data_IF_160983707335
#
_entry.id   IF_160983707335
#
_cell.length_a   1.000
_cell.length_b   1.000
_cell.length_c   1.000
_cell.angle_alpha   90.00
_cell.angle_beta   90.00
_cell.angle_gamma   90.00
#
_symmetry.space_group_name_H-M   'P 1'
#
loop_
_entity.id
_entity.type
_entity.pdbx_description
1 polymer ?
#
# COMPACT_ATOMS: atom_id res chain seq x y z
N UNK A 1 -19.36 -5.68 6.63
CA UNK A 1 -20.38 -4.73 6.15
C UNK A 1 -20.05 -3.07 6.75
N UNK A 2 -20.77 -3.20 7.76
CA UNK A 2 -19.99 -1.20 8.12
C UNK A 2 -19.06 -0.73 7.62
N UNK A 3 -17.58 -1.16 7.93
CA UNK A 3 -16.32 -0.59 7.05
C UNK A 3 -17.01 -0.47 5.63
N UNK A 4 -17.09 -1.55 4.89
CA UNK A 4 -17.28 -0.91 3.02
C UNK A 4 -17.99 0.29 3.37
N UNK A 5 -19.43 0.34 3.77
CA UNK A 5 -20.41 1.80 3.19
C UNK A 5 -19.12 3.09 3.82
N UNK A 6 -18.11 2.88 5.11
CA UNK A 6 -17.40 3.84 5.56
C UNK A 6 -16.71 4.23 3.84
N UNK A 7 -15.93 3.60 3.37
CA UNK A 7 -14.91 3.29 2.64
C UNK A 7 -15.68 3.98 0.90
N UNK A 8 -17.08 3.58 0.35
CA UNK A 8 -18.10 4.01 -0.53
C UNK A 8 -17.88 5.67 -0.33
N UNK A 9 -18.77 6.39 0.96
CA UNK A 9 -18.72 7.66 1.83
C UNK A 9 -17.23 8.32 1.44
N UNK A 10 -15.97 7.45 2.00
CA UNK A 10 -14.60 8.00 1.28
C UNK A 10 -14.56 8.51 -0.06
N UNK A 11 -14.62 7.47 -0.61
CA UNK A 11 -14.68 7.42 -2.28
C UNK A 11 -15.38 8.68 -2.79
N UNK A 12 -16.48 8.94 -2.36
CA UNK A 12 -17.65 10.18 -2.41
C UNK A 12 -17.65 10.88 -2.83
N UNK A 13 -16.46 11.44 -1.38
CA UNK A 13 -16.38 12.53 -0.57
C UNK A 13 -14.99 12.59 -1.27
N UNK A 14 -14.24 11.96 -1.43
CA UNK A 14 -12.49 12.37 -2.56
C UNK A 14 -13.08 12.78 -4.08
N UNK A 15 -13.45 11.99 -4.62
CA UNK A 15 -14.23 12.49 -5.97
C UNK A 15 -14.81 13.78 -6.23
N UNK A 16 -15.19 13.89 -4.92
CA UNK A 16 -16.10 15.58 -4.65
C UNK A 16 -15.39 16.87 -4.61
N UNK A 17 -14.25 16.22 -3.99
CA UNK A 17 -12.80 16.91 -3.90
C UNK A 17 -12.08 17.22 -5.11
N UNK A 18 -11.90 16.18 -5.84
CA UNK A 18 -11.39 16.54 -7.32
C UNK A 18 -11.97 16.84 -8.05
N UNK A 19 -13.11 16.90 -8.00
CA UNK A 19 -14.25 17.92 -8.89
C UNK A 19 -14.08 19.13 -8.48
N UNK A 20 -13.87 19.57 -7.50
CA UNK A 20 -13.66 21.04 -6.85
C UNK A 20 -12.36 21.75 -7.37
N UNK A 21 -10.94 20.60 -7.06
CA UNK A 21 -10.15 21.34 -7.38
C UNK A 21 -8.93 19.77 -7.73
N UNK A 22 -9.24 19.83 -9.21
CA UNK A 22 -8.39 18.45 -10.07
C UNK A 22 -6.72 18.26 -9.08
N UNK A 23 -5.77 19.12 -9.00
CA UNK A 23 -4.89 19.46 -8.98
C UNK A 23 -4.04 18.94 -6.93
N UNK A 24 -5.24 18.58 -6.44
CA UNK A 24 -5.36 18.28 -5.03
C UNK A 24 -4.92 16.45 -4.96
N UNK A 25 -3.40 17.06 -4.65
CA UNK A 25 -3.01 15.58 -4.40
C UNK A 25 -3.61 14.27 -3.62
N UNK A 26 -4.15 14.94 -2.37
CA UNK A 26 -4.47 14.13 -1.38
C UNK A 26 -6.52 13.52 -1.81
N UNK A 27 -6.78 14.27 -2.51
CA UNK A 27 -8.05 13.86 -2.83
C UNK A 27 -8.30 12.71 -4.15
N UNK A 28 -7.04 12.88 -4.72
CA UNK A 28 -6.80 11.41 -5.66
C UNK A 28 -5.98 10.28 -4.23
N UNK A 29 -5.14 10.51 -3.51
CA UNK A 29 -4.70 9.80 -2.91
C UNK A 29 -6.07 8.97 -1.76
N UNK A 30 -6.54 9.90 -1.75
CA UNK A 30 -8.07 8.91 -1.10
C UNK A 30 -9.30 8.31 -1.62
N UNK A 31 -9.25 8.56 -2.98
CA UNK A 31 -9.87 7.81 -3.80
C UNK A 31 -9.06 6.38 -3.97
N UNK A 32 -7.58 6.42 -4.33
CA UNK A 32 -7.14 5.09 -4.04
C UNK A 32 -6.94 4.46 -3.08
N UNK A 33 -6.92 4.85 -1.44
CA UNK A 33 -7.06 4.70 -0.24
C UNK A 33 -8.75 4.13 -0.35
N UNK A 34 -9.50 4.19 -0.25
CA UNK A 34 -10.75 3.86 -0.67
C UNK A 34 -11.18 2.48 -1.13
N UNK A 35 -10.93 2.92 -2.62
CA UNK A 35 -11.24 1.98 -3.55
C UNK A 35 -10.31 0.47 -3.37
N UNK A 36 -9.19 0.79 -2.79
CA UNK A 36 -7.79 -0.11 -2.64
C UNK A 36 -8.97 -0.79 -1.23
N UNK A 37 -9.46 -0.15 -0.07
CA UNK A 37 -9.95 -1.43 0.72
C UNK A 37 -11.43 -1.78 0.28
N UNK A 38 -12.32 -1.01 -0.46
CA UNK A 38 -13.44 -2.08 -1.10
C UNK A 38 -13.11 -3.35 -2.01
N UNK A 39 -11.75 -3.55 -2.79
CA UNK A 39 -11.27 -4.13 -3.42
C UNK A 39 -10.83 -5.26 -2.67
N UNK A 40 -10.67 -5.06 -1.42
CA UNK A 40 -10.26 -6.26 -0.69
C UNK A 40 -11.15 -7.29 0.06
N UNK A 41 -12.43 -6.25 -0.31
CA UNK A 41 -13.73 -7.36 -0.29
C UNK A 41 -14.45 -8.03 -1.07
N UNK A 42 -13.80 -7.50 -2.50
CA UNK A 42 -14.09 -7.89 -3.62
C UNK A 42 -13.63 -9.49 -4.18
N UNK A 43 -14.64 -9.94 -5.42
CA UNK A 43 -13.90 -11.08 -5.60
C UNK A 43 -12.91 -10.85 -6.72
N UNK A 44 -12.43 -11.43 -7.53
CA UNK A 44 -10.79 -11.83 -8.09
C UNK A 44 -10.92 -10.30 -9.22
N UNK A 45 -12.00 -10.83 -10.28
CA UNK A 45 -12.50 -10.11 -11.22
C UNK A 45 -12.47 -8.55 -10.93
N UNK A 46 -13.31 -8.05 -9.72
CA UNK A 46 -13.83 -6.85 -9.61
C UNK A 46 -12.66 -6.05 -8.88
N UNK A 47 -12.07 -7.27 -7.97
CA UNK A 47 -10.38 -6.75 -7.52
C UNK A 47 -9.68 -6.28 -8.24
N UNK A 48 -9.51 -6.89 -9.50
CA UNK A 48 -8.47 -6.31 -10.33
C UNK A 48 -9.09 -5.24 -11.66
N UNK A 49 -10.42 -5.09 -11.49
CA UNK A 49 -10.74 -3.85 -11.95
C UNK A 49 -10.20 -2.52 -11.06
N UNK A 50 -10.35 -2.77 -10.07
CA UNK A 50 -10.42 -1.41 -8.83
C UNK A 50 -8.90 -1.40 -9.25
N UNK A 51 -7.77 -2.34 -9.05
CA UNK A 51 -7.17 -1.96 -8.89
C UNK A 51 -6.39 -0.71 -10.32
N UNK A 52 -6.86 -0.89 -11.19
CA UNK A 52 -6.52 -0.03 -12.48
C UNK A 52 -6.84 1.53 -12.24
N UNK A 53 -7.97 1.55 -11.13
CA UNK A 53 -8.35 2.83 -10.41
C UNK A 53 -7.86 3.11 -9.08
N UNK A 54 -6.79 2.59 -8.55
CA UNK A 54 -5.89 2.35 -7.48
C UNK A 54 -4.62 3.00 -8.07
N UNK A 55 -4.10 2.42 -8.81
CA UNK A 55 -2.94 2.96 -10.02
C UNK A 55 -2.95 4.12 -10.50
N UNK A 56 -4.20 4.26 -11.24
CA UNK A 56 -4.05 5.91 -11.84
C UNK A 56 -4.91 7.02 -10.76
N UNK A 57 -5.42 7.19 -9.79
CA UNK A 57 -5.49 8.11 -9.10
C UNK A 57 -3.85 7.93 -7.90
N UNK A 58 -3.15 7.05 -7.75
CA UNK A 58 -2.12 7.51 -7.12
C UNK A 58 -0.91 8.01 -7.66
N UNK A 59 -1.11 7.79 -8.83
CA UNK A 59 0.02 8.08 -9.84
C UNK A 59 -0.23 9.48 -9.99
N UNK A 60 -1.37 9.68 -10.18
CA UNK A 60 -1.93 11.38 -10.09
C UNK A 60 -1.29 12.23 -9.21
N UNK A 61 -1.61 11.21 -8.00
CA UNK A 61 -1.54 11.92 -6.71
C UNK A 61 -0.10 12.12 -6.30
N UNK A 62 1.09 11.69 -6.83
CA UNK A 62 2.19 11.56 -6.47
C UNK A 62 2.48 12.84 -7.87
N UNK A 63 1.99 12.61 -9.09
CA UNK A 63 2.82 13.58 -10.02
C UNK A 63 2.45 15.03 -9.32
N UNK A 64 1.30 15.18 -8.56
CA UNK A 64 0.72 16.76 -7.76
C UNK A 64 1.45 16.95 -7.06
N UNK A 65 1.64 16.01 -6.30
CA UNK A 65 2.80 16.02 -4.59
C UNK A 65 3.82 14.75 -4.72
N UNK A 66 4.90 15.00 -4.77
CA UNK A 66 5.87 13.78 -5.02
C UNK A 66 6.49 13.44 -3.11
N UNK A 67 6.06 14.60 -2.54
CA UNK A 67 6.11 14.13 -0.95
C UNK A 67 4.91 13.90 -0.69
N UNK A 68 3.60 13.19 -0.58
CA UNK A 68 2.95 12.17 -0.55
C UNK A 68 3.63 11.16 -0.02
N UNK A 69 4.09 10.84 1.25
CA UNK A 69 4.09 9.78 1.92
C UNK A 69 2.84 8.71 1.53
N UNK A 70 1.56 8.76 1.42
CA UNK A 70 0.47 7.86 1.36
C UNK A 70 0.36 7.84 0.25
N UNK A 71 0.42 8.22 -1.01
CA UNK A 71 0.02 7.95 -1.88
C UNK A 71 1.60 7.01 -2.35
N UNK A 72 2.93 7.40 -2.25
CA UNK A 72 3.99 6.19 -2.24
C UNK A 72 4.12 5.02 -1.62
N UNK A 73 3.01 4.96 -0.23
CA UNK A 73 2.84 3.57 0.45
C UNK A 73 1.69 2.53 -0.17
N UNK A 74 0.77 3.33 -0.58
CA UNK A 74 -0.71 3.26 -1.69
C UNK A 74 0.11 2.45 -2.88
N UNK A 75 1.14 3.29 -3.79
CA UNK A 75 1.55 2.63 -5.21
C UNK A 75 2.31 1.62 -4.50
N UNK A 76 3.46 1.52 -3.84
CA UNK A 76 3.95 0.21 -2.96
C UNK A 76 3.17 -0.77 -3.37
N UNK A 77 2.02 -0.83 -2.02
CA UNK A 77 1.57 -2.08 -1.88
C UNK A 77 0.96 -2.19 -3.20
N UNK A 78 0.23 -1.16 -4.21
CA UNK A 78 0.11 -2.04 -5.80
C UNK A 78 0.56 -2.78 -6.29
N UNK A 79 1.90 -1.81 -6.25
CA UNK A 79 3.57 -2.94 -7.17
C UNK A 79 3.73 -4.41 -6.48
N UNK A 80 3.52 -4.53 -5.09
CA UNK A 80 3.43 -5.67 -4.75
C UNK A 80 2.43 -6.95 -4.84
N UNK A 81 1.17 -5.97 -4.59
CA UNK A 81 -0.11 -6.71 -4.57
C UNK A 81 -0.18 -7.53 -6.50
N UNK A 82 0.06 -6.33 -7.03
CA UNK A 82 0.29 -6.82 -8.93
C UNK A 82 1.08 -7.86 -8.62
N UNK A 83 2.77 -7.98 -8.59
CA UNK A 83 3.50 -9.22 -8.39
C UNK A 83 3.26 -10.54 -7.71
N UNK A 84 2.20 -10.15 -7.25
CA UNK A 84 1.61 -11.53 -6.54
C UNK A 84 0.02 -12.07 -6.65
N UNK A 85 -0.31 -11.18 -7.95
CA UNK A 85 -1.21 -11.60 -8.38
C UNK A 85 -1.56 -13.56 -9.14
N UNK A 86 -2.42 -14.61 -8.47
CA UNK A 86 -2.39 -15.95 -9.23
C UNK A 86 -2.44 -15.46 -9.90
N UNK A 87 -2.93 -17.18 -11.04
CA UNK A 87 -3.20 -16.98 -12.48
C UNK A 87 -4.30 -16.69 -13.13
N UNK A 88 -5.58 -16.56 -11.99
CA UNK A 88 -6.99 -16.32 -12.14
C UNK A 88 -7.06 -14.99 -12.47
N UNK A 89 -5.92 -14.09 -11.22
CA UNK A 89 -6.20 -12.74 -11.24
C UNK A 89 -4.99 -11.56 -12.72
N UNK A 90 -4.42 -12.99 -13.22
CA UNK A 90 -3.67 -12.49 -14.15
C UNK A 90 -4.05 -12.47 -15.41
N UNK A 91 -4.94 -13.29 -15.83
CA UNK A 91 -6.20 -13.29 -16.46
C UNK A 91 -6.74 -12.13 -17.00
N UNK A 92 -7.65 -11.52 -15.59
CA UNK A 92 -8.31 -10.91 -15.23
C UNK A 92 -7.64 -9.46 -15.57
N UNK A 93 -6.30 -9.16 -15.12
CA UNK A 93 -5.19 -8.12 -15.23
C UNK A 93 -4.61 -8.07 -17.20
N UNK A 94 -4.61 -8.68 -17.52
CA UNK A 94 -4.33 -8.84 -19.31
C UNK A 94 -5.51 -8.49 -19.89
N UNK A 95 -6.83 -8.47 -19.18
CA UNK A 95 -7.94 -8.13 -19.99
C UNK A 95 -8.40 -6.57 -19.48
N UNK A 96 -8.08 -6.14 -18.50
CA UNK A 96 -8.53 -4.87 -17.92
C UNK A 96 -7.03 -3.60 -17.94
N UNK A 97 -5.92 -4.32 -18.02
CA UNK A 97 -5.32 -3.55 -18.58
C UNK A 97 -4.63 -3.36 -19.84
N UNK A 98 -5.22 -4.08 -20.92
CA UNK A 98 -4.47 -4.72 -21.94
C UNK A 98 -3.24 -5.27 -22.40
N UNK A 99 -3.19 -5.80 -20.61
CA UNK A 99 -1.76 -6.42 -20.65
C UNK A 99 -1.16 -6.78 -19.36
N UNK A 100 -0.20 -7.36 -18.92
CA UNK A 100 0.18 -7.75 -17.82
C UNK A 100 1.08 -6.41 -17.65
N UNK A 101 0.54 -5.87 -16.37
CA UNK A 101 1.20 -4.30 -15.87
C UNK A 101 2.55 -4.39 -15.75
N UNK A 102 3.56 -3.56 -15.92
CA UNK A 102 4.86 -3.85 -15.21
C UNK A 102 4.90 -3.44 -13.62
N UNK A 103 5.26 -4.50 -12.80
CA UNK A 103 4.99 -4.18 -11.07
C UNK A 103 6.03 -5.13 -10.86
N UNK A 104 6.56 -4.97 -9.68
CA UNK A 104 7.70 -5.47 -8.74
C UNK A 104 7.77 -5.06 -7.76
N UNK A 105 8.56 -6.29 -6.86
CA UNK A 105 8.76 -6.22 -5.22
C UNK A 105 9.58 -4.80 -5.22
N UNK A 106 10.62 -5.14 -6.04
CA UNK A 106 11.39 -3.92 -6.27
C UNK A 106 11.07 -3.04 -6.40
N UNK A 107 10.16 -2.25 -7.28
CA UNK A 107 9.29 -0.83 -7.15
C UNK A 107 8.79 -0.64 -5.66
N UNK A 108 7.82 -2.27 -5.46
CA UNK A 108 7.55 -1.61 -4.02
C UNK A 108 8.28 -1.47 -3.31
N UNK A 109 9.68 -1.82 -3.17
CA UNK A 109 10.49 -1.41 -1.89
C UNK A 109 10.77 0.11 -2.49
N UNK A 110 11.51 0.24 -3.77
CA UNK A 110 11.58 2.10 -3.42
C UNK A 110 10.61 2.75 -3.43
N UNK A 111 8.75 3.14 -3.25
CA UNK A 111 7.97 3.74 -3.03
C UNK A 111 7.83 3.74 -1.49
N UNK A 112 8.26 1.99 -0.77
CA UNK A 112 7.99 2.53 0.40
C UNK A 112 9.17 2.89 0.79
N UNK A 113 10.42 2.96 0.45
CA UNK A 113 11.46 3.53 0.88
C UNK A 113 11.27 5.29 0.54
N UNK A 114 10.57 5.90 -0.46
CA UNK A 114 10.48 7.34 -0.19
C UNK A 114 9.38 7.44 0.65
N UNK A 115 8.22 6.67 0.96
CA UNK A 115 7.43 7.33 2.33
C UNK A 115 7.70 7.12 3.65
N UNK A 116 8.87 6.53 3.46
CA UNK A 116 9.35 6.08 4.62
C UNK A 116 10.52 7.21 5.21
N UNK A 117 11.33 7.67 4.06
CA UNK A 117 11.70 9.05 3.92
C UNK A 117 11.13 10.10 3.96
N UNK A 118 9.77 10.52 3.35
CA UNK A 118 9.32 11.32 4.20
C UNK A 118 8.41 11.56 5.40
N UNK A 119 7.92 10.43 5.85
CA UNK A 119 7.29 10.47 7.08
C UNK A 119 8.02 9.27 7.98
N UNK A 120 8.99 8.96 8.16
CA UNK A 120 10.23 7.96 9.20
C UNK A 120 9.38 7.42 10.30
N UNK A 121 8.41 8.70 10.82
CA UNK A 121 8.17 8.20 12.67
C UNK A 121 6.73 7.26 12.35
N UNK A 122 6.29 7.16 11.20
CA UNK A 122 4.76 6.40 10.61
C UNK A 122 5.16 4.74 10.73
N UNK A 123 5.08 4.13 11.53
CA UNK A 123 5.44 2.80 11.66
C UNK A 123 4.35 1.69 10.74
N UNK A 124 4.02 2.24 10.08
CA UNK A 124 2.80 1.52 9.33
C UNK A 124 4.43 1.25 7.28
N UNK A 125 5.13 2.49 7.34
CA UNK A 125 5.55 2.54 5.79
C UNK A 125 6.57 1.66 5.78
N UNK A 126 7.35 1.86 7.73
CA UNK A 126 8.44 0.67 7.68
C UNK A 126 7.81 -0.55 7.88
N UNK A 127 6.41 -0.78 8.48
CA UNK A 127 6.52 -2.55 8.36
C UNK A 127 5.85 -2.94 7.19
N UNK A 128 5.29 -2.49 6.40
CA UNK A 128 4.84 -2.78 4.95
C UNK A 128 6.34 -3.11 4.02
N UNK A 129 7.40 -2.35 4.34
CA UNK A 129 8.54 -2.23 3.81
C UNK A 129 8.71 -3.48 4.06
N UNK A 130 9.18 -3.98 5.75
CA UNK A 130 9.78 -5.02 6.15
C UNK A 130 9.13 -6.18 5.82
N UNK A 131 7.85 -6.17 5.72
CA UNK A 131 7.09 -7.47 4.74
C UNK A 131 7.53 -7.57 3.31
N UNK A 132 7.74 -6.72 2.79
CA UNK A 132 7.93 -6.87 1.10
C UNK A 132 9.49 -7.50 1.45
N UNK A 133 10.30 -6.92 2.04
CA UNK A 133 11.87 -7.56 1.92
C UNK A 133 11.80 -8.99 2.83
N UNK A 134 10.94 -9.04 3.64
CA UNK A 134 10.10 -10.87 4.18
C UNK A 134 9.70 -11.56 2.55
N UNK A 135 8.68 -11.08 1.96
CA UNK A 135 8.13 -11.75 0.60
C UNK A 135 9.29 -12.40 -0.02
N UNK A 136 10.44 -11.56 -0.68
CA UNK A 136 12.04 -11.44 -1.01
C UNK A 136 12.95 -12.18 -0.56
N UNK A 137 12.91 -12.76 0.58
CA UNK A 137 13.90 -13.28 1.69
C UNK A 137 15.11 -12.43 2.12
N UNK A 138 14.80 -11.04 1.84
CA UNK A 138 15.83 -9.95 2.08
C UNK A 138 16.17 -10.13 3.70
N UNK A 139 15.81 -11.21 5.08
CA UNK A 139 15.44 -10.73 6.20
C UNK A 139 16.56 -9.91 7.22
N UNK A 140 17.56 -9.60 6.07
CA UNK A 140 18.44 -8.80 7.24
C UNK A 140 17.77 -7.36 7.17
N UNK A 141 17.02 -6.67 5.87
CA UNK A 141 17.02 -5.71 5.42
C UNK A 141 15.13 -5.82 5.80
N UNK A 142 14.42 -6.68 6.39
CA UNK A 142 13.43 -6.87 6.89
C UNK A 142 13.72 -6.70 8.61
N UNK A 143 14.78 -7.54 9.33
CA UNK A 143 15.17 -7.44 10.41
C UNK A 143 15.39 -5.46 10.83
N UNK A 144 16.21 -4.68 10.02
CA UNK A 144 16.59 -3.71 10.05
C UNK A 144 15.55 -2.49 9.76
N UNK A 145 14.43 -2.91 9.16
CA UNK A 145 13.13 -1.98 9.55
C UNK A 145 12.37 -2.49 10.75
N UNK A 146 12.25 -3.70 11.20
CA UNK A 146 11.50 -4.12 12.12
C UNK A 146 11.94 -3.76 13.88
N UNK A 147 13.89 -3.32 13.97
CA UNK A 147 14.38 -2.65 14.64
C UNK A 147 13.70 -1.39 14.87
N UNK A 148 13.85 -0.33 13.88
CA UNK A 148 13.48 0.38 13.69
C UNK A 148 12.22 1.11 14.48
N UNK A 149 11.10 0.30 14.14
CA UNK A 149 9.40 -0.03 14.39
C UNK A 149 9.76 -0.30 16.08
N UNK A 150 10.36 -0.97 16.61
CA UNK A 150 10.94 -1.07 18.17
C UNK A 150 10.94 0.32 18.88
N UNK A 151 11.67 1.18 18.12
CA UNK A 151 12.18 2.40 18.53
C UNK A 151 11.13 3.43 18.40
N UNK A 152 10.41 3.05 17.60
CA UNK A 152 9.34 4.60 17.58
C UNK A 152 8.12 4.38 18.32
N UNK A 153 7.81 5.47 19.11
CA UNK A 153 6.77 5.81 19.92
C UNK A 153 5.08 5.34 19.21
N UNK A 154 4.67 4.72 19.98
CA UNK A 154 3.17 4.35 19.64
C UNK A 154 2.56 5.63 19.49
N UNK A 155 1.80 6.56 19.31
CA UNK A 155 1.08 7.55 19.42
C UNK A 155 -0.96 6.95 19.48
N UNK A 156 -0.88 5.90 19.03
CA UNK A 156 -2.46 5.50 19.40
C UNK A 156 -2.60 3.92 19.00
N UNK A 157 -3.90 3.67 19.33
CA UNK A 157 -3.97 2.19 18.84
C UNK A 157 -4.00 1.61 17.82
N UNK A 158 -3.66 2.37 16.67
CA UNK A 158 -3.33 1.77 15.40
C UNK A 158 -1.94 1.46 15.38
N UNK A 159 -1.26 3.01 16.10
CA UNK A 159 0.11 2.06 16.17
C UNK A 159 0.56 1.06 16.94
N UNK A 160 -0.04 0.98 18.36
CA UNK A 160 0.01 -0.04 19.06
C UNK A 160 -0.27 -1.63 18.35
N UNK A 161 -1.12 -1.19 17.23
CA UNK A 161 -1.61 -2.76 16.70
C UNK A 161 -0.16 -3.22 15.42
N UNK A 162 -0.01 -2.34 15.02
CA UNK A 162 1.03 -2.13 14.12
C UNK A 162 2.35 -2.52 14.76
N UNK A 163 2.93 -2.13 15.87
CA UNK A 163 4.08 -2.57 16.65
C UNK A 163 4.25 -4.04 16.99
N UNK A 164 2.75 -4.59 17.37
CA UNK A 164 2.20 -5.95 17.78
C UNK A 164 2.39 -6.94 16.45
N UNK A 165 1.81 -6.60 15.26
CA UNK A 165 2.10 -6.90 13.72
C UNK A 165 3.82 -7.11 13.64
N UNK A 166 4.30 -6.38 13.51
CA UNK A 166 5.89 -5.98 13.48
C UNK A 166 6.46 -7.26 14.90
N UNK A 167 6.00 -7.14 15.85
CA UNK A 167 6.83 -8.29 16.43
C UNK A 167 6.17 -9.73 16.36
N UNK A 168 5.00 -9.79 15.60
CA UNK A 168 5.10 -11.29 14.65
C UNK A 168 5.78 -11.40 13.75
N UNK A 169 5.91 -10.70 12.75
CA UNK A 169 7.11 -10.77 12.13
C UNK A 169 8.50 -11.01 12.24
N UNK A 170 8.79 -10.14 13.45
CA UNK A 170 10.19 -10.49 13.92
C UNK A 170 10.24 -11.73 14.32
N UNK A 171 9.85 -12.80 14.56
CA UNK A 171 9.39 -14.21 15.29
C UNK A 171 9.55 -14.81 13.84
N UNK A 172 9.07 -14.56 12.57
CA UNK A 172 9.40 -15.41 11.38
C UNK A 172 11.15 -15.12 11.09
N UNK A 173 11.04 -13.76 11.12
CA UNK A 173 12.30 -13.41 10.55
C UNK A 173 13.81 -14.10 11.19
N UNK A 174 13.50 -14.05 12.52
CA UNK A 174 14.73 -13.99 13.44
C UNK A 174 14.98 -15.78 12.98
N UNK A 175 13.75 -16.96 13.07
CA UNK A 175 13.81 -18.00 12.71
C UNK A 175 14.64 -18.15 11.62
N UNK A 176 14.25 -17.33 10.54
CA UNK A 176 15.17 -17.54 9.05
C UNK A 176 16.69 -16.52 8.96
N UNK A 177 16.97 -15.89 10.22
CA UNK A 177 17.96 -15.60 10.47
C UNK A 177 19.45 -16.20 10.83
N UNK A 178 18.76 -17.70 11.95
CA UNK A 178 19.47 -18.81 12.68
C UNK A 178 19.53 -19.47 11.64
#
# INVERSE_FOLDING_TARGET
EKARGLYQKAEKYARSGVKINPNHSFCHTYIGVAVGNIALTESSKKKVQLSVVVKNEVMKAIELDDKNDTAHHLLARWHRGVANLSWIERGFAKIFYGGLPSASHEEAIEHFKEAVKILPTYINHHLELARTYQEIKKWELAMGELNIIEELEAKSDKDRRYKNEANQLRIIVEKKLK
#
